data_IF_621565107450
#
_entry.id   IF_621565107450
#
_cell.length_a   1.000
_cell.length_b   1.000
_cell.length_c   1.000
_cell.angle_alpha   90.00
_cell.angle_beta   90.00
_cell.angle_gamma   90.00
#
_symmetry.space_group_name_H-M   'P 1'
#
loop_
_entity.id
_entity.type
_entity.pdbx_description
1 polymer ?
#
# COMPACT_ATOMS: atom_id res chain seq x y z
N UNK A 1 -13.23 -7.91 29.08
CA UNK A 1 -12.95 -7.48 27.64
C UNK A 1 -14.71 -7.00 27.19
N UNK A 2 -14.45 -5.96 26.97
CA UNK A 2 -16.02 -5.52 26.68
C UNK A 2 -16.63 -5.86 24.96
N UNK A 3 -16.82 -7.71 24.83
CA UNK A 3 -17.19 -8.28 23.51
C UNK A 3 -18.90 -7.07 23.11
N UNK A 4 -18.96 -6.82 24.00
CA UNK A 4 -20.37 -5.69 23.68
C UNK A 4 -20.87 -5.18 22.57
N UNK A 5 -19.00 -3.90 22.36
CA UNK A 5 -18.98 -3.23 21.74
C UNK A 5 -18.91 -3.76 20.12
N UNK A 6 -18.82 -4.61 19.85
CA UNK A 6 -18.79 -5.75 18.18
C UNK A 6 -20.21 -5.11 17.80
N UNK A 7 -20.86 -4.15 17.74
CA UNK A 7 -22.34 -4.26 16.89
C UNK A 7 -22.17 -3.06 16.10
N UNK A 8 -22.95 -3.40 14.65
CA UNK A 8 -23.18 -1.95 14.36
C UNK A 8 -23.26 -0.82 14.06
N UNK A 9 -24.03 -0.08 15.56
CA UNK A 9 -24.26 0.83 16.06
C UNK A 9 -22.90 1.52 16.41
N UNK A 10 -21.64 0.79 16.69
CA UNK A 10 -20.50 1.49 17.23
C UNK A 10 -19.66 1.29 16.21
N UNK A 11 -20.28 0.66 14.90
CA UNK A 11 -19.17 1.06 14.27
C UNK A 11 -18.78 2.13 13.61
N UNK A 12 -18.05 2.73 13.09
CA UNK A 12 -17.61 3.57 12.27
C UNK A 12 -17.76 3.50 10.37
N UNK A 13 -18.99 4.24 9.95
CA UNK A 13 -19.07 4.16 8.74
C UNK A 13 -19.74 2.86 8.18
N UNK A 14 -20.19 1.96 9.52
CA UNK A 14 -20.45 0.36 9.19
C UNK A 14 -19.52 -0.10 8.72
N UNK A 15 -18.36 -0.14 9.48
CA UNK A 15 -17.17 -1.01 8.98
C UNK A 15 -16.64 -1.41 10.70
N UNK A 16 -16.81 -2.68 10.01
CA UNK A 16 -16.35 -3.60 11.18
C UNK A 16 -14.70 -3.10 12.23
N UNK A 17 -14.73 -3.67 12.96
CA UNK A 17 -13.30 -3.49 13.05
C UNK A 17 -12.03 -4.49 12.31
N UNK A 18 -12.92 -5.78 12.18
CA UNK A 18 -11.83 -6.50 11.16
C UNK A 18 -11.50 -5.57 9.49
N UNK A 19 -12.34 -5.03 9.21
CA UNK A 19 -12.34 -4.05 7.99
C UNK A 19 -11.99 -3.34 8.02
N UNK A 20 -11.74 -2.43 8.74
CA UNK A 20 -10.22 -1.39 9.18
C UNK A 20 -9.16 -1.53 8.24
N UNK A 21 -8.92 -2.71 8.38
CA UNK A 21 -7.44 -3.12 7.82
C UNK A 21 -6.85 -2.89 5.74
N UNK A 22 -8.57 -3.43 5.40
CA UNK A 22 -9.16 -2.98 4.09
C UNK A 22 -8.82 -1.84 3.43
N UNK A 23 -9.66 -1.13 4.37
CA UNK A 23 -9.97 0.34 3.86
C UNK A 23 -8.12 1.26 4.11
N UNK A 24 -7.71 0.80 5.10
CA UNK A 24 -6.12 0.95 4.63
C UNK A 24 -4.82 1.11 3.68
N UNK A 25 -5.34 -0.34 3.20
CA UNK A 25 -4.89 -0.79 2.20
C UNK A 25 -5.17 -0.31 0.86
N UNK A 26 -6.48 0.36 0.68
CA UNK A 26 -7.16 0.72 -0.35
C UNK A 26 -6.49 2.07 -0.25
N UNK A 27 -6.31 2.92 0.81
CA UNK A 27 -5.71 4.51 1.07
C UNK A 27 -4.72 4.26 0.52
N UNK A 28 -3.77 3.24 0.97
CA UNK A 28 -2.07 2.84 0.70
C UNK A 28 -2.14 2.98 -1.00
N UNK A 29 -2.18 1.80 -1.31
CA UNK A 29 -2.59 1.63 -2.26
C UNK A 29 -2.67 2.83 -3.55
N UNK A 30 -3.56 3.86 -3.32
CA UNK A 30 -3.88 4.80 -4.11
C UNK A 30 -2.90 5.89 -3.75
N UNK A 31 -2.43 6.09 -2.83
CA UNK A 31 -1.45 7.27 -2.65
C UNK A 31 -0.57 6.42 -3.39
N UNK A 32 -0.09 4.84 -3.28
CA UNK A 32 1.50 4.96 -3.60
C UNK A 32 1.26 4.84 -5.41
N UNK A 33 -0.17 4.85 -5.82
CA UNK A 33 0.22 4.78 -7.21
C UNK A 33 -0.15 6.53 -8.00
N UNK A 34 -0.72 7.11 -6.79
CA UNK A 34 -0.91 8.49 -7.48
C UNK A 34 0.72 9.11 -7.31
N UNK A 35 1.58 8.71 -5.84
CA UNK A 35 2.79 9.65 -5.70
C UNK A 35 3.94 8.89 -6.95
N UNK A 36 3.27 7.79 -6.96
CA UNK A 36 4.51 6.73 -8.62
C UNK A 36 4.42 7.63 -10.12
N UNK A 37 3.15 7.87 -9.97
CA UNK A 37 2.85 8.81 -11.07
C UNK A 37 3.07 10.11 -11.14
N UNK A 38 2.75 10.89 -10.28
CA UNK A 38 3.00 12.13 -9.88
C UNK A 38 4.67 12.87 -10.07
N UNK A 39 4.91 12.03 -9.55
CA UNK A 39 6.99 12.23 -9.49
C UNK A 39 7.42 11.68 -10.51
N UNK A 40 8.59 12.26 -10.76
CA UNK A 40 9.57 12.25 -12.30
C UNK A 40 10.04 10.32 -11.81
N UNK A 41 10.39 10.10 -12.95
CA UNK A 41 10.88 8.74 -13.06
C UNK A 41 12.86 8.87 -12.40
N UNK A 42 13.52 7.69 -11.75
CA UNK A 42 14.35 7.52 -11.51
C UNK A 42 15.35 7.92 -12.50
N UNK A 43 16.45 8.38 -12.02
CA UNK A 43 17.63 8.59 -13.09
C UNK A 43 17.84 7.32 -13.71
N UNK A 44 18.25 7.15 -14.90
CA UNK A 44 18.68 5.98 -15.85
C UNK A 44 19.99 5.22 -14.89
N UNK A 45 20.83 5.77 -14.70
CA UNK A 45 21.97 5.25 -13.51
C UNK A 45 21.46 4.35 -12.61
N UNK A 46 20.35 4.69 -12.10
CA UNK A 46 19.92 4.24 -10.97
C UNK A 46 18.93 2.77 -11.29
N UNK A 47 18.28 3.19 -12.35
CA UNK A 47 17.20 1.60 -13.44
C UNK A 47 18.42 0.59 -13.60
N UNK A 48 19.88 1.23 -14.05
CA UNK A 48 20.66 0.38 -15.03
C UNK A 48 21.15 -0.27 -14.31
N UNK A 49 21.38 0.21 -12.48
CA UNK A 49 22.03 -0.62 -11.41
C UNK A 49 20.54 -1.89 -10.91
N UNK A 50 19.88 -1.32 -10.61
CA UNK A 50 18.38 -2.45 -10.48
C UNK A 50 17.97 -3.15 -11.49
N UNK A 51 18.43 -2.92 -12.80
CA UNK A 51 18.34 -3.78 -13.75
C UNK A 51 19.45 -4.99 -13.55
N UNK A 52 20.70 -4.46 -13.28
CA UNK A 52 21.87 -5.48 -13.17
C UNK A 52 22.19 -6.19 -11.91
N UNK A 53 21.19 -6.13 -10.90
CA UNK A 53 20.89 -6.62 -9.86
C UNK A 53 19.31 -7.76 -9.87
N UNK A 54 18.90 -7.45 -10.82
CA UNK A 54 17.85 -8.27 -11.20
C UNK A 54 17.95 -9.11 -11.96
N UNK A 55 18.66 -8.80 -13.10
CA UNK A 55 19.57 -9.85 -14.48
C UNK A 55 20.68 -9.95 -13.73
N UNK A 56 21.65 -10.90 -12.97
CA UNK A 56 22.86 -11.25 -12.82
C UNK A 56 23.01 -11.52 -14.36
N UNK A 57 24.13 -10.71 -14.46
CA UNK A 57 24.50 -10.92 -15.63
C UNK A 57 25.82 -11.91 -16.01
N UNK A 58 25.60 -13.29 -16.58
CA UNK A 58 26.06 -14.27 -16.42
C UNK A 58 27.49 -13.92 -17.46
N UNK A 59 28.35 -13.69 -16.08
CA UNK A 59 29.75 -13.78 -16.40
C UNK A 59 30.82 -14.84 -17.30
#
# INVERSE_FOLDING_TARGET
MHLELNNADNWWFGISPEGIGSLGMIFNFVVALVVSKVTDEPPQEIQDLVESIRIPKEV
#
